data_IF_090586379480
#
_entry.id   IF_090586379480
#
_cell.length_a   1.000
_cell.length_b   1.000
_cell.length_c   1.000
_cell.angle_alpha   90.00
_cell.angle_beta   90.00
_cell.angle_gamma   90.00
#
_symmetry.space_group_name_H-M   'P 1'
#
loop_
_entity.id
_entity.type
_entity.pdbx_description
1 polymer ?
2 non-polymer ?
3 non-polymer ?
4 non-polymer ?
5 non-polymer ?
6 water ?
#
# COMPACT_ATOMS: atom_id res chain seq x y z
N UNK A 3 1.19 -17.16 -16.61
CA UNK A 3 0.83 -16.16 -17.63
C UNK A 3 0.75 -14.73 -17.08
N UNK A 4 0.03 -14.49 -15.97
CA UNK A 4 -0.07 -13.11 -15.48
C UNK A 4 1.26 -12.55 -15.00
N UNK A 5 2.00 -13.29 -14.18
CA UNK A 5 3.31 -12.83 -13.74
C UNK A 5 4.28 -12.71 -14.91
N UNK A 6 4.19 -13.65 -15.86
CA UNK A 6 5.09 -13.61 -17.01
C UNK A 6 4.76 -12.44 -17.93
N UNK A 7 3.47 -12.11 -18.06
CA UNK A 7 3.09 -10.95 -18.86
C UNK A 7 3.42 -9.66 -18.14
N UNK A 8 3.31 -9.64 -16.81
CA UNK A 8 3.60 -8.43 -16.05
C UNK A 8 5.08 -8.07 -16.15
N UNK A 9 5.95 -9.08 -16.21
CA UNK A 9 7.38 -8.84 -16.31
C UNK A 9 7.81 -8.44 -17.72
N UNK A 10 7.12 -8.94 -18.75
CA UNK A 10 7.42 -8.51 -20.10
C UNK A 10 7.07 -7.04 -20.31
N UNK A 11 5.96 -6.59 -19.74
CA UNK A 11 5.58 -5.19 -19.85
C UNK A 11 6.54 -4.31 -19.05
N UNK A 12 7.13 -4.85 -17.99
CA UNK A 12 8.14 -4.10 -17.24
C UNK A 12 9.32 -3.75 -18.13
N UNK A 13 9.83 -4.74 -18.87
CA UNK A 13 10.93 -4.47 -19.79
C UNK A 13 10.53 -3.45 -20.85
N UNK A 14 9.29 -3.52 -21.32
CA UNK A 14 8.80 -2.55 -22.30
C UNK A 14 8.73 -1.15 -21.69
N UNK A 15 8.22 -1.05 -20.46
CA UNK A 15 8.14 0.25 -19.79
C UNK A 15 9.53 0.79 -19.51
N UNK A 16 10.42 -0.07 -18.98
CA UNK A 16 11.77 0.37 -18.64
C UNK A 16 12.52 0.84 -19.88
N UNK A 17 12.39 0.11 -20.99
CA UNK A 17 13.13 0.47 -22.20
C UNK A 17 12.66 1.81 -22.75
N UNK A 18 11.35 2.07 -22.68
CA UNK A 18 10.85 3.37 -23.14
C UNK A 18 11.37 4.50 -22.26
N UNK A 19 11.25 4.34 -20.94
CA UNK A 19 11.66 5.40 -20.02
C UNK A 19 13.13 5.73 -20.18
N UNK A 20 13.99 4.70 -20.30
CA UNK A 20 15.41 4.94 -20.42
C UNK A 20 15.77 5.49 -21.79
N UNK A 21 15.13 5.00 -22.86
CA UNK A 21 15.38 5.54 -24.18
C UNK A 21 14.86 6.98 -24.28
N UNK A 22 13.74 7.27 -23.63
CA UNK A 22 13.24 8.64 -23.60
C UNK A 22 14.26 9.58 -22.96
N UNK A 23 14.87 9.14 -21.85
CA UNK A 23 15.94 9.93 -21.25
C UNK A 23 17.13 10.07 -22.19
N UNK A 24 17.45 8.99 -22.91
CA UNK A 24 18.60 9.04 -23.82
C UNK A 24 18.32 9.93 -25.02
N UNK A 25 17.12 9.84 -25.59
CA UNK A 25 16.82 10.53 -26.84
C UNK A 25 16.27 11.94 -26.62
N UNK A 26 15.42 12.12 -25.61
CA UNK A 26 14.74 13.40 -25.39
C UNK A 26 15.28 14.19 -24.22
N UNK A 27 16.05 13.57 -23.31
CA UNK A 27 16.56 14.27 -22.13
C UNK A 27 18.08 14.34 -22.10
N UNK A 28 18.76 13.96 -23.19
CA UNK A 28 20.20 14.17 -23.34
C UNK A 28 21.02 13.45 -22.29
N UNK A 29 20.56 12.28 -21.85
CA UNK A 29 21.25 11.56 -20.78
C UNK A 29 22.37 10.69 -21.35
N UNK A 30 23.49 10.66 -20.63
CA UNK A 30 24.64 9.87 -21.01
C UNK A 30 24.45 8.40 -20.63
N UNK A 31 25.15 7.48 -21.30
CA UNK A 31 24.98 6.06 -20.98
C UNK A 31 25.28 5.70 -19.54
N UNK A 32 26.28 6.34 -18.91
CA UNK A 32 26.63 6.01 -17.54
C UNK A 32 25.45 6.22 -16.60
N UNK A 33 24.68 7.30 -16.82
CA UNK A 33 23.53 7.57 -15.96
C UNK A 33 22.33 6.72 -16.34
N UNK A 34 22.20 6.33 -17.61
CA UNK A 34 21.10 5.47 -18.02
C UNK A 34 21.22 4.09 -17.36
N UNK A 35 22.43 3.52 -17.39
CA UNK A 35 22.66 2.26 -16.69
C UNK A 35 22.53 2.44 -15.19
N UNK A 36 22.89 3.60 -14.66
CA UNK A 36 22.69 3.89 -13.25
C UNK A 36 21.20 3.89 -12.90
N UNK A 37 20.37 4.47 -13.77
CA UNK A 37 18.93 4.52 -13.51
C UNK A 37 18.26 3.18 -13.78
N UNK A 38 18.79 2.40 -14.72
CA UNK A 38 18.27 1.05 -14.92
C UNK A 38 18.47 0.19 -13.67
N UNK A 39 19.68 0.25 -13.10
CA UNK A 39 19.96 -0.51 -11.88
C UNK A 39 19.11 -0.02 -10.72
N UNK A 40 18.93 1.30 -10.61
CA UNK A 40 18.11 1.84 -9.53
C UNK A 40 16.65 1.44 -9.71
N UNK A 41 16.15 1.45 -10.95
CA UNK A 41 14.78 1.04 -11.20
C UNK A 41 14.57 -0.42 -10.84
N UNK A 42 15.49 -1.29 -11.26
CA UNK A 42 15.38 -2.70 -10.93
C UNK A 42 15.46 -2.94 -9.43
N UNK A 43 16.30 -2.16 -8.74
CA UNK A 43 16.50 -2.36 -7.31
C UNK A 43 15.25 -1.98 -6.52
N UNK A 44 14.65 -0.84 -6.84
CA UNK A 44 13.53 -0.32 -6.06
C UNK A 44 12.18 -0.88 -6.48
N UNK A 45 12.01 -1.25 -7.75
CA UNK A 45 10.71 -1.68 -8.25
C UNK A 45 10.53 -3.19 -8.31
N UNK A 46 11.63 -3.95 -8.36
CA UNK A 46 11.56 -5.41 -8.45
C UNK A 46 11.96 -6.04 -7.13
N UNK A 47 11.49 -7.27 -6.92
CA UNK A 47 11.80 -8.04 -5.74
C UNK A 47 10.62 -8.24 -4.81
N UNK A 48 9.60 -7.39 -4.88
CA UNK A 48 8.43 -7.55 -4.05
C UNK A 48 7.55 -8.67 -4.55
N UNK A 49 6.32 -8.69 -4.04
CA UNK A 49 5.32 -9.68 -4.41
C UNK A 49 4.37 -9.20 -5.49
N UNK A 50 4.40 -7.91 -5.82
CA UNK A 50 3.59 -7.33 -6.89
C UNK A 50 2.09 -7.58 -6.68
N UNK A 51 1.65 -7.57 -5.42
CA UNK A 51 0.24 -7.79 -5.13
C UNK A 51 -0.62 -6.68 -5.71
N UNK A 52 -0.18 -5.43 -5.58
CA UNK A 52 -0.94 -4.31 -6.12
C UNK A 52 -0.98 -4.34 -7.64
N UNK A 53 0.14 -4.66 -8.28
CA UNK A 53 0.19 -4.65 -9.73
C UNK A 53 -0.61 -5.79 -10.35
N UNK A 54 -0.46 -7.00 -9.79
CA UNK A 54 -1.18 -8.15 -10.34
C UNK A 54 -2.69 -8.05 -10.09
N UNK A 55 -3.10 -7.33 -9.04
CA UNK A 55 -4.52 -7.15 -8.79
C UNK A 55 -5.20 -6.39 -9.92
N UNK A 56 -4.50 -5.41 -10.50
CA UNK A 56 -5.04 -4.68 -11.65
C UNK A 56 -5.27 -5.63 -12.82
N UNK A 57 -4.35 -6.59 -13.01
CA UNK A 57 -4.49 -7.55 -14.10
C UNK A 57 -5.66 -8.49 -13.83
N UNK A 58 -5.79 -8.97 -12.59
CA UNK A 58 -6.84 -9.93 -12.28
C UNK A 58 -8.22 -9.30 -12.40
N UNK A 59 -8.36 -8.03 -12.02
CA UNK A 59 -9.63 -7.33 -12.19
C UNK A 59 -9.93 -7.13 -13.67
N UNK A 60 -8.90 -6.87 -14.48
CA UNK A 60 -9.12 -6.62 -15.90
C UNK A 60 -9.56 -7.88 -16.62
N UNK A 61 -8.96 -9.03 -16.28
CA UNK A 61 -9.29 -10.25 -16.99
C UNK A 61 -10.66 -10.80 -16.58
N UNK A 62 -11.11 -10.50 -15.36
CA UNK A 62 -12.41 -10.97 -14.92
C UNK A 62 -13.54 -10.15 -15.55
N UNK A 63 -13.26 -8.92 -15.95
CA UNK A 63 -14.28 -8.06 -16.53
C UNK A 63 -14.44 -8.25 -18.02
N UNK A 64 -13.38 -8.67 -18.72
CA UNK A 64 -13.52 -9.04 -20.12
C UNK A 64 -14.16 -10.40 -20.30
N UNK A 65 -14.28 -11.20 -19.24
CA UNK A 65 -14.99 -12.47 -19.31
C UNK A 65 -16.49 -12.30 -19.13
N UNK A 66 -16.94 -11.09 -18.78
CA UNK A 66 -18.37 -10.83 -18.58
C UNK A 66 -18.55 -9.31 -18.58
N UNK A 67 -18.78 -8.76 -19.77
CA UNK A 67 -19.00 -7.34 -19.95
C UNK A 67 -20.36 -6.93 -19.42
N UNK A 77 -11.30 -9.92 -28.87
CA UNK A 77 -10.17 -10.11 -29.76
C UNK A 77 -9.11 -9.04 -29.63
N UNK A 78 -9.33 -7.90 -30.29
CA UNK A 78 -8.38 -6.80 -30.19
C UNK A 78 -8.53 -6.05 -28.88
N UNK A 79 -9.76 -5.88 -28.40
CA UNK A 79 -9.98 -5.20 -27.13
C UNK A 79 -9.43 -5.98 -25.94
N UNK A 80 -9.25 -7.30 -26.09
CA UNK A 80 -8.68 -8.08 -24.99
C UNK A 80 -7.20 -7.77 -24.80
N UNK A 81 -6.42 -7.86 -25.88
CA UNK A 81 -4.98 -7.65 -25.78
C UNK A 81 -4.65 -6.23 -25.33
N UNK A 82 -5.45 -5.24 -25.74
CA UNK A 82 -5.19 -3.86 -25.36
C UNK A 82 -5.52 -3.61 -23.90
N UNK A 83 -6.66 -4.12 -23.42
CA UNK A 83 -7.04 -3.90 -22.03
C UNK A 83 -6.06 -4.60 -21.10
N UNK A 84 -5.62 -5.81 -21.46
CA UNK A 84 -4.66 -6.52 -20.62
C UNK A 84 -3.32 -5.78 -20.58
N UNK A 85 -2.91 -5.18 -21.69
CA UNK A 85 -1.68 -4.41 -21.69
C UNK A 85 -1.84 -3.12 -20.91
N UNK A 86 -2.99 -2.45 -21.05
CA UNK A 86 -3.24 -1.24 -20.28
C UNK A 86 -3.25 -1.52 -18.79
N UNK A 87 -3.77 -2.69 -18.40
CA UNK A 87 -3.77 -3.04 -16.98
C UNK A 87 -2.36 -3.30 -16.47
N UNK A 88 -1.47 -3.80 -17.33
CA UNK A 88 -0.09 -4.03 -16.90
C UNK A 88 0.65 -2.72 -16.66
N UNK A 89 0.40 -1.71 -17.50
CA UNK A 89 1.00 -0.39 -17.28
C UNK A 89 0.48 0.22 -15.99
N UNK A 90 -0.84 0.12 -15.76
CA UNK A 90 -1.41 0.59 -14.50
C UNK A 90 -0.86 -0.18 -13.32
N UNK A 91 -0.61 -1.48 -13.50
CA UNK A 91 -0.03 -2.27 -12.42
C UNK A 91 1.35 -1.78 -12.04
N UNK A 92 2.15 -1.39 -13.02
CA UNK A 92 3.48 -0.88 -12.73
C UNK A 92 3.46 0.56 -12.23
N UNK A 93 2.40 1.32 -12.58
CA UNK A 93 2.23 2.64 -12.00
C UNK A 93 2.12 2.56 -10.48
N UNK A 94 1.35 1.58 -9.98
CA UNK A 94 1.22 1.41 -8.54
C UNK A 94 2.51 0.87 -7.93
N UNK A 95 3.15 -0.08 -8.61
CA UNK A 95 4.41 -0.63 -8.11
C UNK A 95 5.48 0.45 -8.05
N UNK A 96 5.60 1.25 -9.12
CA UNK A 96 6.52 2.38 -9.09
C UNK A 96 6.14 3.37 -7.99
N UNK A 97 4.85 3.58 -7.78
CA UNK A 97 4.40 4.45 -6.70
C UNK A 97 4.78 3.88 -5.34
N UNK A 98 4.60 2.57 -5.16
CA UNK A 98 5.02 1.93 -3.92
C UNK A 98 6.53 2.03 -3.72
N UNK A 99 7.30 1.81 -4.79
CA UNK A 99 8.75 1.97 -4.71
C UNK A 99 9.12 3.40 -4.32
N UNK A 100 8.33 4.37 -4.80
CA UNK A 100 8.56 5.77 -4.43
C UNK A 100 8.33 5.99 -2.93
N UNK A 101 7.27 5.40 -2.39
CA UNK A 101 6.99 5.54 -0.95
C UNK A 101 8.08 4.87 -0.12
N UNK A 102 8.58 3.71 -0.57
CA UNK A 102 9.61 3.01 0.18
C UNK A 102 10.91 3.79 0.23
N UNK A 103 11.28 4.43 -0.88
CA UNK A 103 12.49 5.26 -0.89
C UNK A 103 12.33 6.43 0.07
N UNK A 104 11.16 7.07 0.07
CA UNK A 104 10.91 8.16 1.01
C UNK A 104 10.99 7.68 2.45
N UNK A 105 10.59 6.44 2.71
CA UNK A 105 10.69 5.90 4.08
C UNK A 105 12.13 5.64 4.48
N UNK A 106 12.98 5.24 3.53
CA UNK A 106 14.38 4.99 3.86
C UNK A 106 15.12 6.28 4.21
N UNK A 107 14.70 7.41 3.63
CA UNK A 107 15.36 8.68 3.92
C UNK A 107 15.10 9.10 5.36
N UNK A 108 13.93 8.76 5.90
CA UNK A 108 13.56 9.21 7.25
C UNK A 108 14.45 8.57 8.31
N UNK A 109 14.67 7.26 8.21
CA UNK A 109 15.45 6.54 9.22
C UNK A 109 16.94 6.44 8.88
N UNK A 110 17.34 6.84 7.68
CA UNK A 110 18.77 6.84 7.35
C UNK A 110 19.55 7.88 8.13
N UNK A 111 18.88 8.87 8.70
CA UNK A 111 19.53 9.90 9.50
C UNK A 111 18.54 10.53 10.48
N UNK A 123 30.28 19.49 3.46
CA UNK A 123 30.34 18.37 2.53
C UNK A 123 28.95 17.80 2.27
N UNK A 124 28.48 17.90 1.03
CA UNK A 124 27.15 17.39 0.69
C UNK A 124 27.14 15.88 0.62
N UNK A 125 26.17 15.26 1.29
CA UNK A 125 26.03 13.81 1.31
C UNK A 125 25.36 13.37 0.01
N UNK A 126 26.14 12.82 -0.90
CA UNK A 126 25.62 12.51 -2.23
C UNK A 126 24.67 11.32 -2.21
N UNK A 127 24.72 10.47 -1.18
CA UNK A 127 23.79 9.34 -1.12
C UNK A 127 22.40 9.79 -0.69
N UNK A 128 22.29 10.80 0.17
CA UNK A 128 20.99 11.35 0.52
C UNK A 128 20.42 12.14 -0.65
N UNK A 129 21.29 12.85 -1.38
CA UNK A 129 20.84 13.57 -2.57
C UNK A 129 20.30 12.62 -3.63
N UNK A 130 20.99 11.50 -3.84
CA UNK A 130 20.53 10.52 -4.82
C UNK A 130 19.27 9.81 -4.35
N UNK A 131 19.13 9.59 -3.04
CA UNK A 131 17.92 8.96 -2.53
C UNK A 131 16.70 9.85 -2.73
N UNK A 132 16.83 11.14 -2.42
CA UNK A 132 15.76 12.09 -2.68
C UNK A 132 15.48 12.17 -4.18
N UNK A 133 16.53 12.18 -5.00
CA UNK A 133 16.35 12.19 -6.45
C UNK A 133 15.66 10.93 -6.93
N UNK A 134 16.00 9.77 -6.33
CA UNK A 134 15.34 8.52 -6.70
C UNK A 134 13.84 8.59 -6.42
N UNK A 135 13.45 9.15 -5.28
CA UNK A 135 12.04 9.25 -4.97
C UNK A 135 11.27 10.13 -5.93
N UNK A 136 11.90 11.21 -6.39
CA UNK A 136 11.24 12.09 -7.36
C UNK A 136 11.11 11.42 -8.72
N UNK A 137 12.14 10.68 -9.13
CA UNK A 137 12.11 10.02 -10.43
C UNK A 137 11.09 8.89 -10.48
N UNK A 138 11.00 8.11 -9.40
CA UNK A 138 10.04 7.01 -9.35
C UNK A 138 8.61 7.51 -9.46
N UNK A 139 8.30 8.64 -8.79
CA UNK A 139 6.96 9.20 -8.89
C UNK A 139 6.70 9.76 -10.28
N UNK A 140 7.64 10.53 -10.81
CA UNK A 140 7.46 11.10 -12.14
C UNK A 140 7.33 10.02 -13.21
N UNK A 141 7.97 8.87 -13.00
CA UNK A 141 7.89 7.79 -13.99
C UNK A 141 6.47 7.25 -14.11
N UNK A 142 5.69 7.29 -13.03
CA UNK A 142 4.30 6.88 -13.11
C UNK A 142 3.52 7.79 -14.06
N UNK A 143 3.85 9.07 -14.08
CA UNK A 143 3.20 9.99 -15.00
C UNK A 143 3.69 9.79 -16.42
N UNK A 144 5.00 9.58 -16.60
CA UNK A 144 5.56 9.46 -17.93
C UNK A 144 5.08 8.19 -18.63
N UNK A 145 5.04 7.07 -17.90
CA UNK A 145 4.57 5.83 -18.52
C UNK A 145 3.07 5.88 -18.80
N UNK A 146 2.32 6.68 -18.04
CA UNK A 146 0.89 6.82 -18.30
C UNK A 146 0.63 7.78 -19.45
N UNK A 147 1.37 8.89 -19.51
CA UNK A 147 1.20 9.84 -20.60
C UNK A 147 1.58 9.23 -21.95
N UNK A 148 2.47 8.24 -21.94
CA UNK A 148 2.91 7.63 -23.20
C UNK A 148 1.97 6.51 -23.64
N UNK A 149 1.86 5.45 -22.84
CA UNK A 149 1.09 4.29 -23.23
C UNK A 149 -0.41 4.55 -23.27
N UNK A 150 -0.88 5.63 -22.65
CA UNK A 150 -2.30 5.97 -22.65
C UNK A 150 -2.58 7.30 -23.35
N UNK A 151 -1.69 7.73 -24.25
CA UNK A 151 -1.85 9.03 -24.89
C UNK A 151 -3.15 9.09 -25.70
N UNK A 152 -3.53 7.98 -26.34
CA UNK A 152 -4.74 7.92 -27.14
C UNK A 152 -5.90 7.27 -26.39
N UNK A 153 -5.84 7.22 -25.06
CA UNK A 153 -6.95 6.64 -24.34
C UNK A 153 -7.89 7.72 -23.82
N UNK A 154 -9.21 7.51 -23.89
CA UNK A 154 -10.14 8.52 -23.36
C UNK A 154 -10.08 8.67 -21.85
N UNK A 155 -9.55 7.69 -21.13
CA UNK A 155 -9.51 7.74 -19.67
C UNK A 155 -8.23 8.34 -19.12
N UNK A 156 -7.33 8.82 -19.98
CA UNK A 156 -6.03 9.31 -19.50
C UNK A 156 -6.20 10.45 -18.51
N UNK A 157 -7.14 11.36 -18.77
CA UNK A 157 -7.36 12.48 -17.85
C UNK A 157 -7.95 11.99 -16.54
N UNK A 158 -8.97 11.13 -16.60
CA UNK A 158 -9.57 10.63 -15.37
C UNK A 158 -8.63 9.71 -14.61
N UNK A 159 -7.76 8.98 -15.32
CA UNK A 159 -6.82 8.09 -14.66
C UNK A 159 -5.79 8.90 -13.86
N UNK A 160 -5.27 9.97 -14.45
CA UNK A 160 -4.27 10.78 -13.75
C UNK A 160 -4.87 11.45 -12.53
N UNK A 161 -6.13 11.87 -12.61
CA UNK A 161 -6.76 12.60 -11.50
C UNK A 161 -7.03 11.67 -10.32
N UNK A 162 -7.56 10.47 -10.59
CA UNK A 162 -7.78 9.51 -9.50
C UNK A 162 -6.45 9.03 -8.93
N UNK A 163 -5.44 8.88 -9.77
CA UNK A 163 -4.12 8.46 -9.31
C UNK A 163 -3.50 9.53 -8.41
N UNK A 164 -3.54 10.79 -8.84
CA UNK A 164 -2.99 11.87 -8.04
C UNK A 164 -3.75 12.03 -6.73
N UNK A 165 -5.08 11.86 -6.77
CA UNK A 165 -5.88 12.03 -5.56
C UNK A 165 -5.59 10.92 -4.55
N UNK A 166 -5.35 9.70 -5.03
CA UNK A 166 -5.00 8.61 -4.12
C UNK A 166 -3.60 8.80 -3.57
N UNK A 167 -2.67 9.28 -4.41
CA UNK A 167 -1.33 9.59 -3.91
C UNK A 167 -1.37 10.71 -2.87
N UNK A 168 -2.22 11.72 -3.10
CA UNK A 168 -2.42 12.76 -2.09
C UNK A 168 -3.00 12.17 -0.82
N UNK A 169 -3.95 11.23 -0.95
CA UNK A 169 -4.53 10.56 0.21
C UNK A 169 -3.46 9.86 1.03
N UNK A 170 -2.49 9.21 0.36
CA UNK A 170 -1.45 8.48 1.08
C UNK A 170 -0.57 9.43 1.88
N UNK A 171 -0.22 10.58 1.30
CA UNK A 171 0.59 11.56 2.02
C UNK A 171 -0.15 12.12 3.22
N UNK A 172 -1.47 12.28 3.12
CA UNK A 172 -2.25 12.73 4.27
C UNK A 172 -2.26 11.65 5.35
N UNK A 173 -2.37 10.38 4.96
CA UNK A 173 -2.31 9.31 5.92
C UNK A 173 -0.97 9.19 6.61
N UNK A 174 0.11 9.53 5.88
CA UNK A 174 1.43 9.50 6.51
C UNK A 174 1.57 10.60 7.55
N UNK A 175 0.94 11.76 7.31
CA UNK A 175 0.92 12.81 8.33
C UNK A 175 0.17 12.35 9.57
N UNK A 176 -0.97 11.67 9.39
CA UNK A 176 -1.70 11.14 10.53
C UNK A 176 -0.86 10.13 11.29
N UNK A 177 -0.15 9.25 10.58
CA UNK A 177 0.62 8.20 11.23
C UNK A 177 1.85 8.76 11.94
N UNK A 178 2.57 9.66 11.29
CA UNK A 178 3.82 10.17 11.85
C UNK A 178 3.55 11.01 13.09
N UNK A 179 2.45 11.75 13.11
CA UNK A 179 2.15 12.71 14.17
C UNK A 179 1.05 12.20 15.12
N UNK A 180 0.91 10.90 15.26
CA UNK A 180 -0.13 10.34 16.12
C UNK A 180 0.23 10.38 17.60
N UNK A 181 1.44 10.80 17.95
CA UNK A 181 1.87 10.83 19.34
C UNK A 181 2.19 12.23 19.85
N UNK A 182 1.97 13.28 19.05
CA UNK A 182 2.29 14.63 19.48
C UNK A 182 1.16 15.59 19.15
N UNK A 183 1.40 16.88 19.38
CA UNK A 183 0.51 17.95 18.94
C UNK A 183 1.23 18.71 17.83
N UNK A 184 0.71 18.58 16.60
CA UNK A 184 1.35 19.18 15.43
C UNK A 184 1.48 20.69 15.59
N UNK A 185 2.71 21.17 15.73
CA UNK A 185 2.97 22.60 15.88
C UNK A 185 2.83 23.33 14.56
N UNK A 198 1.84 11.50 23.87
CA UNK A 198 0.46 11.95 23.85
C UNK A 198 -0.43 10.87 23.23
N UNK A 199 -1.24 10.23 24.08
CA UNK A 199 -2.06 9.09 23.68
C UNK A 199 -3.53 9.46 23.50
N UNK A 200 -3.83 10.75 23.29
CA UNK A 200 -5.23 11.15 23.11
C UNK A 200 -5.80 10.58 21.82
N UNK A 201 -5.01 10.58 20.75
CA UNK A 201 -5.45 10.07 19.46
C UNK A 201 -5.28 8.56 19.32
N UNK A 202 -4.94 7.86 20.42
CA UNK A 202 -4.82 6.40 20.40
C UNK A 202 -6.20 5.79 20.59
N UNK A 203 -7.02 5.93 19.57
CA UNK A 203 -8.37 5.38 19.54
C UNK A 203 -8.53 4.46 18.34
N UNK A 204 -9.58 3.66 18.37
CA UNK A 204 -9.81 2.71 17.28
C UNK A 204 -10.28 3.41 16.02
N UNK A 205 -11.02 4.51 16.15
CA UNK A 205 -11.47 5.25 14.97
C UNK A 205 -10.32 6.00 14.32
N UNK A 206 -9.38 6.53 15.12
CA UNK A 206 -8.21 7.17 14.53
C UNK A 206 -7.27 6.14 13.92
N UNK A 207 -7.18 4.95 14.52
CA UNK A 207 -6.40 3.87 13.92
C UNK A 207 -6.93 3.52 12.54
N UNK A 208 -8.26 3.42 12.41
CA UNK A 208 -8.86 3.16 11.11
C UNK A 208 -8.57 4.31 10.14
N UNK A 209 -8.58 5.54 10.62
CA UNK A 209 -8.28 6.67 9.76
C UNK A 209 -6.85 6.59 9.23
N UNK A 210 -5.91 6.20 10.09
CA UNK A 210 -4.52 6.04 9.64
C UNK A 210 -4.42 4.95 8.60
N UNK A 211 -4.99 3.77 8.90
CA UNK A 211 -4.94 2.65 7.97
C UNK A 211 -5.63 3.02 6.66
N UNK A 212 -6.78 3.70 6.74
CA UNK A 212 -7.55 4.03 5.56
C UNK A 212 -6.75 4.90 4.58
N UNK A 213 -6.20 6.01 5.08
CA UNK A 213 -5.53 6.96 4.20
C UNK A 213 -4.10 6.54 3.89
N UNK A 214 -3.38 6.00 4.88
CA UNK A 214 -1.97 5.70 4.67
C UNK A 214 -1.76 4.44 3.84
N UNK A 215 -2.69 3.48 3.91
CA UNK A 215 -2.44 2.18 3.29
C UNK A 215 -3.57 1.73 2.38
N UNK A 216 -4.81 1.73 2.89
CA UNK A 216 -5.90 1.03 2.22
C UNK A 216 -6.22 1.64 0.85
N UNK A 217 -6.07 2.95 0.72
CA UNK A 217 -6.51 3.62 -0.51
C UNK A 217 -5.65 3.25 -1.70
N UNK A 218 -4.33 3.27 -1.53
CA UNK A 218 -3.43 2.99 -2.66
C UNK A 218 -3.08 1.51 -2.79
N UNK A 219 -3.28 0.72 -1.73
CA UNK A 219 -2.95 -0.70 -1.79
C UNK A 219 -4.13 -1.56 -2.21
N UNK A 220 -5.34 -1.21 -1.79
CA UNK A 220 -6.53 -2.01 -2.08
C UNK A 220 -7.51 -1.31 -3.02
N UNK A 221 -7.84 -0.05 -2.75
CA UNK A 221 -8.83 0.63 -3.58
C UNK A 221 -8.26 0.99 -4.96
N UNK A 222 -7.03 1.51 -4.99
CA UNK A 222 -6.46 1.96 -6.26
C UNK A 222 -6.31 0.85 -7.28
N UNK A 223 -5.78 -0.34 -6.94
CA UNK A 223 -5.72 -1.40 -7.97
C UNK A 223 -7.09 -1.80 -8.50
N UNK A 224 -8.11 -1.82 -7.65
CA UNK A 224 -9.45 -2.16 -8.11
C UNK A 224 -10.00 -1.10 -9.06
N UNK A 225 -9.82 0.18 -8.70
CA UNK A 225 -10.31 1.26 -9.56
C UNK A 225 -9.59 1.24 -10.90
N UNK A 226 -8.26 1.07 -10.88
CA UNK A 226 -7.50 1.04 -12.13
C UNK A 226 -7.89 -0.15 -13.00
N UNK A 227 -8.24 -1.29 -12.38
CA UNK A 227 -8.74 -2.40 -13.15
C UNK A 227 -10.08 -2.11 -13.80
N UNK A 228 -10.92 -1.32 -13.13
CA UNK A 228 -12.20 -0.93 -13.72
C UNK A 228 -12.00 0.07 -14.85
N UNK A 229 -11.04 0.98 -14.71
CA UNK A 229 -10.85 2.04 -15.70
C UNK A 229 -10.38 1.45 -17.03
N UNK A 230 -9.36 0.60 -16.99
CA UNK A 230 -8.86 0.00 -18.22
C UNK A 230 -9.87 -0.95 -18.84
N UNK A 231 -10.78 -1.51 -18.03
CA UNK A 231 -11.84 -2.38 -18.52
C UNK A 231 -13.11 -1.62 -18.88
N UNK A 232 -13.07 -0.29 -18.84
CA UNK A 232 -14.17 0.59 -19.24
C UNK A 232 -15.42 0.41 -18.38
N UNK A 233 -15.33 -0.30 -17.27
CA UNK A 233 -16.48 -0.63 -16.43
C UNK A 233 -16.44 0.11 -15.09
N UNK A 234 -15.98 1.36 -15.11
CA UNK A 234 -15.97 2.16 -13.88
C UNK A 234 -17.38 2.45 -13.38
N UNK A 235 -18.29 3.04 -14.16
CA UNK A 235 -19.62 3.37 -13.63
C UNK A 235 -20.56 2.19 -13.49
N UNK A 236 -20.09 0.97 -13.63
CA UNK A 236 -20.93 -0.22 -13.56
C UNK A 236 -20.86 -0.91 -12.19
N UNK A 237 -20.17 -0.30 -11.23
CA UNK A 237 -19.98 -0.91 -9.91
C UNK A 237 -20.48 0.07 -8.84
N UNK A 238 -20.88 -0.49 -7.70
CA UNK A 238 -21.23 0.30 -6.54
C UNK A 238 -19.93 0.66 -5.81
N UNK A 239 -19.43 1.87 -6.05
CA UNK A 239 -18.17 2.29 -5.47
C UNK A 239 -18.24 2.39 -3.96
N UNK A 240 -19.43 2.60 -3.39
CA UNK A 240 -19.56 2.64 -1.94
C UNK A 240 -19.17 1.33 -1.29
N UNK A 241 -19.71 0.23 -1.81
CA UNK A 241 -19.34 -1.09 -1.30
C UNK A 241 -17.88 -1.39 -1.67
N UNK A 242 -17.43 -0.93 -2.83
CA UNK A 242 -16.05 -1.16 -3.23
C UNK A 242 -15.08 -0.43 -2.30
N UNK A 243 -15.35 0.85 -2.02
CA UNK A 243 -14.55 1.58 -1.06
C UNK A 243 -14.61 0.94 0.32
N UNK A 244 -15.80 0.49 0.73
CA UNK A 244 -15.96 -0.10 2.05
C UNK A 244 -15.15 -1.39 2.17
N UNK A 245 -15.14 -2.21 1.11
CA UNK A 245 -14.36 -3.44 1.13
C UNK A 245 -12.87 -3.14 1.16
N UNK A 246 -12.44 -2.10 0.45
CA UNK A 246 -11.02 -1.75 0.42
C UNK A 246 -10.53 -1.32 1.80
N UNK A 247 -11.31 -0.50 2.51
CA UNK A 247 -10.91 -0.06 3.85
C UNK A 247 -10.91 -1.23 4.82
N UNK A 248 -11.88 -2.15 4.68
CA UNK A 248 -11.95 -3.28 5.59
C UNK A 248 -10.82 -4.26 5.35
N UNK A 249 -10.46 -4.52 4.09
CA UNK A 249 -9.37 -5.44 3.80
C UNK A 249 -8.03 -4.84 4.24
N UNK A 250 -7.81 -3.55 3.98
CA UNK A 250 -6.61 -2.90 4.48
C UNK A 250 -6.55 -2.88 5.99
N UNK A 251 -7.71 -2.75 6.65
CA UNK A 251 -7.76 -2.83 8.10
C UNK A 251 -7.42 -4.24 8.58
N UNK A 252 -7.98 -5.26 7.92
CA UNK A 252 -7.65 -6.64 8.27
C UNK A 252 -6.16 -6.91 8.10
N UNK A 253 -5.56 -6.38 7.04
CA UNK A 253 -4.14 -6.63 6.80
C UNK A 253 -3.28 -5.88 7.81
N UNK A 254 -3.63 -4.64 8.14
CA UNK A 254 -2.80 -3.86 9.05
C UNK A 254 -2.88 -4.37 10.48
N UNK A 255 -4.02 -4.90 10.89
CA UNK A 255 -4.14 -5.46 12.24
C UNK A 255 -3.23 -6.68 12.38
N UNK A 256 -3.26 -7.58 11.40
CA UNK A 256 -2.37 -8.72 11.41
C UNK A 256 -0.91 -8.29 11.33
N UNK A 257 -0.63 -7.26 10.53
CA UNK A 257 0.74 -6.76 10.42
C UNK A 257 1.22 -6.15 11.73
N UNK A 258 0.32 -5.54 12.50
CA UNK A 258 0.71 -4.97 13.79
C UNK A 258 1.08 -6.06 14.79
N UNK A 259 0.30 -7.14 14.83
CA UNK A 259 0.56 -8.21 15.79
C UNK A 259 1.87 -8.92 15.44
N UNK A 260 2.14 -9.12 14.16
CA UNK A 260 3.38 -9.77 13.75
C UNK A 260 4.59 -8.87 14.01
N UNK A 261 4.41 -7.55 13.91
CA UNK A 261 5.51 -6.63 14.18
C UNK A 261 5.98 -6.74 15.63
N UNK A 262 5.10 -7.15 16.53
CA UNK A 262 5.43 -7.24 17.96
C UNK A 262 5.84 -8.63 18.39
N UNK A 263 5.17 -9.68 17.91
CA UNK A 263 5.38 -11.03 18.43
C UNK A 263 6.20 -11.92 17.50
N UNK A 264 6.08 -11.76 16.19
CA UNK A 264 6.84 -12.60 15.28
C UNK A 264 8.32 -12.25 15.36
N UNK A 265 9.20 -13.21 15.63
CA UNK A 265 10.63 -12.91 15.72
C UNK A 265 11.18 -12.41 14.39
N UNK A 266 12.30 -11.68 14.41
CA UNK A 266 12.76 -11.02 13.18
C UNK A 266 13.09 -11.97 12.05
N UNK A 267 13.72 -13.12 12.33
CA UNK A 267 14.10 -14.04 11.27
C UNK A 267 12.89 -14.65 10.56
N UNK A 268 11.73 -14.68 11.22
CA UNK A 268 10.50 -15.16 10.60
C UNK A 268 9.65 -14.04 10.02
N UNK A 269 9.67 -12.86 10.63
CA UNK A 269 8.93 -11.72 10.09
C UNK A 269 9.59 -11.16 8.84
N UNK A 270 10.91 -11.30 8.71
CA UNK A 270 11.66 -10.74 7.63
C UNK A 270 12.32 -9.42 7.94
N UNK A 271 11.90 -8.76 9.01
CA UNK A 271 12.48 -7.50 9.45
C UNK A 271 12.44 -7.46 10.97
N UNK A 272 12.96 -6.38 11.54
CA UNK A 272 12.93 -6.17 12.98
C UNK A 272 11.70 -5.34 13.33
N UNK A 273 10.86 -5.88 14.21
CA UNK A 273 9.68 -5.13 14.65
C UNK A 273 10.08 -3.97 15.54
N UNK A 274 9.56 -2.78 15.21
CA UNK A 274 9.99 -1.55 15.87
C UNK A 274 8.82 -0.64 16.24
N UNK A 275 7.60 -1.18 16.30
CA UNK A 275 6.44 -0.35 16.58
C UNK A 275 6.48 0.20 18.01
N UNK A 276 6.89 -0.62 18.97
CA UNK A 276 6.92 -0.19 20.36
C UNK A 276 7.95 0.91 20.56
N UNK A 277 9.16 0.72 20.01
CA UNK A 277 10.19 1.73 20.14
C UNK A 277 9.79 3.04 19.47
N UNK A 278 9.11 2.94 18.33
CA UNK A 278 8.70 4.11 17.57
C UNK A 278 7.38 4.70 18.04
N UNK A 279 6.77 4.12 19.08
CA UNK A 279 5.53 4.64 19.66
C UNK A 279 4.43 4.75 18.61
N UNK A 280 4.31 3.73 17.76
CA UNK A 280 3.32 3.73 16.70
C UNK A 280 1.92 3.56 17.28
N UNK A 281 0.93 4.09 16.56
CA UNK A 281 -0.48 3.91 16.92
C UNK A 281 -0.97 2.59 16.32
N UNK A 282 -0.48 1.49 16.89
CA UNK A 282 -0.77 0.15 16.40
C UNK A 282 -2.10 -0.34 16.96
N UNK A 283 -2.59 -1.44 16.39
CA UNK A 283 -3.82 -2.04 16.88
C UNK A 283 -3.66 -2.56 18.31
N UNK A 284 -2.47 -3.08 18.63
CA UNK A 284 -2.22 -3.57 19.98
C UNK A 284 -2.28 -2.44 21.00
N UNK A 285 -1.76 -1.27 20.64
CA UNK A 285 -1.72 -0.16 21.58
C UNK A 285 -3.13 0.35 21.90
N UNK A 286 -3.93 0.61 20.87
CA UNK A 286 -5.25 1.19 21.10
C UNK A 286 -6.20 0.17 21.72
N UNK A 287 -5.97 -1.12 21.48
CA UNK A 287 -6.80 -2.15 22.11
C UNK A 287 -6.40 -2.34 23.57
N UNK A 288 -5.09 -2.29 23.86
CA UNK A 288 -4.64 -2.43 25.24
C UNK A 288 -5.15 -1.29 26.10
N UNK A 289 -5.12 -0.05 25.59
CA UNK A 289 -5.52 1.11 26.38
C UNK A 289 -7.00 1.08 26.74
N UNK A 290 -7.82 0.30 26.03
CA UNK A 290 -9.24 0.25 26.34
C UNK A 290 -9.55 -0.72 27.47
N UNK A 291 -8.75 -1.78 27.63
CA UNK A 291 -9.01 -2.82 28.61
C UNK A 291 -7.96 -2.89 29.70
N UNK A 292 -7.07 -1.89 29.80
CA UNK A 292 -6.04 -1.88 30.82
C UNK A 292 -6.52 -1.15 32.05
N UNK A 293 -5.98 -1.54 33.21
CA UNK A 293 -6.27 -0.83 34.44
C UNK A 293 -5.53 0.50 34.46
N UNK A 294 -5.94 1.36 35.40
CA UNK A 294 -5.32 2.68 35.50
C UNK A 294 -3.83 2.57 35.82
N UNK A 295 -3.45 1.60 36.65
CA UNK A 295 -2.04 1.44 36.97
C UNK A 295 -1.27 0.78 35.82
N UNK A 296 -1.93 -0.06 35.02
CA UNK A 296 -1.29 -0.63 33.86
C UNK A 296 -1.06 0.41 32.76
N UNK A 297 -1.98 1.37 32.63
CA UNK A 297 -1.79 2.44 31.66
C UNK A 297 -0.56 3.27 32.02
N UNK A 298 -0.38 3.54 33.31
CA UNK A 298 0.81 4.26 33.75
C UNK A 298 2.07 3.46 33.44
N UNK A 299 2.03 2.14 33.61
CA UNK A 299 3.17 1.30 33.27
C UNK A 299 3.37 1.26 31.76
N UNK A 300 2.28 1.28 31.00
CA UNK A 300 2.39 1.30 29.54
C UNK A 300 2.97 2.61 29.05
N UNK A 301 2.47 3.73 29.58
CA UNK A 301 2.97 5.04 29.17
C UNK A 301 4.43 5.22 29.54
N UNK A 302 4.84 4.70 30.70
CA UNK A 302 6.22 4.89 31.15
C UNK A 302 7.20 4.02 30.36
N UNK A 303 6.71 3.03 29.62
CA UNK A 303 7.58 2.13 28.86
C UNK A 303 7.43 2.26 27.35
N UNK A 304 6.36 2.89 26.86
CA UNK A 304 6.11 2.95 25.44
C UNK A 304 6.96 4.04 24.79
N UNK A 305 7.45 3.76 23.59
CA UNK A 305 8.23 4.73 22.85
C UNK A 305 9.69 4.80 23.22
N UNK A 306 10.23 3.77 23.87
CA UNK A 306 11.62 3.75 24.31
C UNK A 306 12.39 2.66 23.58
N UNK A 307 13.68 2.90 23.39
CA UNK A 307 14.57 1.92 22.80
C UNK A 307 15.18 0.94 23.79
N UNK A 308 14.95 1.15 25.08
CA UNK A 308 15.48 0.24 26.09
C UNK A 308 14.90 -1.16 25.90
N UNK A 309 15.76 -2.16 25.99
CA UNK A 309 15.34 -3.54 25.70
C UNK A 309 14.33 -4.03 26.72
N UNK A 310 14.42 -3.60 27.97
CA UNK A 310 13.50 -4.07 29.00
C UNK A 310 12.16 -3.34 28.95
N UNK A 311 12.15 -2.06 28.54
CA UNK A 311 10.89 -1.34 28.43
C UNK A 311 10.06 -1.89 27.27
N UNK A 312 10.72 -2.29 26.18
CA UNK A 312 10.00 -2.94 25.08
C UNK A 312 9.46 -4.29 25.53
N UNK A 313 10.25 -5.05 26.29
CA UNK A 313 9.78 -6.32 26.82
C UNK A 313 8.66 -6.12 27.84
N UNK A 314 8.71 -5.03 28.61
CA UNK A 314 7.63 -4.72 29.54
C UNK A 314 6.34 -4.45 28.78
N UNK A 315 6.43 -3.79 27.62
CA UNK A 315 5.24 -3.53 26.82
C UNK A 315 4.69 -4.82 26.24
N UNK A 316 5.57 -5.71 25.74
CA UNK A 316 5.12 -7.00 25.23
C UNK A 316 4.49 -7.83 26.35
N UNK A 317 5.04 -7.72 27.57
CA UNK A 317 4.44 -8.42 28.70
C UNK A 317 3.04 -7.92 28.99
N UNK A 318 2.84 -6.59 28.93
CA UNK A 318 1.51 -6.04 29.13
C UNK A 318 0.55 -6.50 28.04
N UNK A 319 1.04 -6.59 26.79
CA UNK A 319 0.21 -7.10 25.72
C UNK A 319 -0.16 -8.56 25.95
N UNK A 320 0.79 -9.37 26.43
CA UNK A 320 0.53 -10.78 26.68
C UNK A 320 -0.49 -10.96 27.81
N UNK A 321 -0.28 -10.26 28.92
CA UNK A 321 -1.16 -10.43 30.09
C UNK A 321 -2.56 -9.92 29.85
N UNK A 322 -2.77 -9.10 28.83
CA UNK A 322 -4.10 -8.59 28.50
C UNK A 322 -4.84 -9.47 27.49
N UNK A 323 -4.25 -10.59 27.09
CA UNK A 323 -4.85 -11.52 26.13
C UNK A 323 -5.21 -10.79 24.82
N UNK A 324 -4.26 -9.99 24.34
CA UNK A 324 -4.50 -9.23 23.11
C UNK A 324 -4.49 -10.14 21.88
N UNK A 325 -3.66 -11.18 21.88
CA UNK A 325 -3.65 -12.13 20.78
C UNK A 325 -4.90 -13.00 20.76
N UNK A 326 -5.68 -13.01 21.83
CA UNK A 326 -6.97 -13.67 21.82
C UNK A 326 -8.02 -12.78 21.22
N UNK A 327 -7.99 -11.48 21.55
CA UNK A 327 -8.90 -10.53 20.94
C UNK A 327 -8.57 -10.32 19.46
N UNK A 328 -7.31 -10.57 19.07
CA UNK A 328 -6.92 -10.39 17.68
C UNK A 328 -7.65 -11.38 16.77
N UNK A 329 -7.83 -12.61 17.23
CA UNK A 329 -8.50 -13.63 16.41
C UNK A 329 -9.96 -13.26 16.21
N UNK A 330 -10.64 -12.82 17.27
CA UNK A 330 -12.04 -12.46 17.16
C UNK A 330 -12.24 -11.21 16.31
N UNK A 331 -11.37 -10.22 16.48
CA UNK A 331 -11.48 -8.99 15.70
C UNK A 331 -11.34 -9.27 14.21
N UNK A 332 -10.36 -10.10 13.83
CA UNK A 332 -10.18 -10.44 12.42
C UNK A 332 -11.33 -11.27 11.90
N UNK A 333 -11.89 -12.15 12.74
CA UNK A 333 -13.03 -12.96 12.33
C UNK A 333 -14.24 -12.08 12.02
N UNK A 334 -14.52 -11.11 12.89
CA UNK A 334 -15.63 -10.19 12.65
C UNK A 334 -15.39 -9.36 11.40
N UNK A 335 -14.15 -8.92 11.17
CA UNK A 335 -13.83 -8.18 9.96
C UNK A 335 -13.97 -9.08 8.74
N UNK A 336 -13.51 -10.33 8.84
CA UNK A 336 -13.63 -11.26 7.72
C UNK A 336 -15.08 -11.53 7.38
N UNK A 337 -15.95 -11.57 8.40
CA UNK A 337 -17.38 -11.75 8.14
C UNK A 337 -17.95 -10.56 7.38
N UNK A 338 -17.58 -9.34 7.77
CA UNK A 338 -18.00 -8.16 7.02
C UNK A 338 -17.45 -8.17 5.60
N UNK A 339 -16.28 -8.76 5.40
CA UNK A 339 -15.72 -8.87 4.06
C UNK A 339 -16.45 -9.96 3.28
N UNK A 340 -16.62 -11.13 3.89
CA UNK A 340 -17.29 -12.24 3.23
C UNK A 340 -18.73 -11.91 2.86
N UNK A 341 -19.32 -10.90 3.49
CA UNK A 341 -20.71 -10.54 3.23
C UNK A 341 -20.86 -9.31 2.35
N UNK A 342 -19.90 -8.38 2.38
CA UNK A 342 -19.98 -7.22 1.51
C UNK A 342 -19.66 -7.54 0.06
N UNK A 343 -18.92 -8.63 -0.19
CA UNK A 343 -18.66 -9.04 -1.56
C UNK A 343 -19.96 -9.46 -2.25
N UNK A 344 -20.94 -9.94 -1.47
CA UNK A 344 -22.19 -10.39 -2.07
C UNK A 344 -23.03 -9.22 -2.57
N UNK A 345 -23.05 -8.10 -1.83
CA UNK A 345 -23.71 -6.90 -2.31
C UNK A 345 -23.12 -6.45 -3.64
N UNK A 346 -21.82 -6.67 -3.84
CA UNK A 346 -21.14 -6.18 -5.03
C UNK A 346 -21.40 -7.05 -6.25
N UNK A 347 -21.63 -8.35 -6.05
CA UNK A 347 -21.82 -9.25 -7.18
C UNK A 347 -23.22 -9.21 -7.75
N UNK A 348 -24.19 -8.66 -7.02
CA UNK A 348 -25.56 -8.58 -7.53
C UNK A 348 -25.64 -7.65 -8.75
N UNK A 349 -24.81 -6.62 -8.79
CA UNK A 349 -24.74 -5.72 -9.94
C UNK A 349 -23.44 -5.84 -10.71
N UNK A 350 -22.38 -6.36 -10.11
CA UNK A 350 -21.09 -6.54 -10.76
C UNK A 350 -20.56 -7.92 -10.40
N UNK A 351 -21.02 -8.96 -11.09
CA UNK A 351 -20.63 -10.33 -10.72
C UNK A 351 -19.16 -10.64 -10.96
N UNK A 352 -18.67 -10.33 -12.17
CA UNK A 352 -17.27 -10.61 -12.49
C UNK A 352 -16.31 -9.78 -11.67
N UNK A 353 -16.72 -8.57 -11.26
CA UNK A 353 -15.84 -7.73 -10.45
C UNK A 353 -15.63 -8.32 -9.07
N UNK A 354 -16.68 -8.90 -8.47
CA UNK A 354 -16.56 -9.50 -7.16
C UNK A 354 -15.69 -10.75 -7.16
N UNK A 355 -15.52 -11.39 -8.32
CA UNK A 355 -14.66 -12.56 -8.39
C UNK A 355 -13.21 -12.20 -8.11
N UNK A 356 -12.74 -11.08 -8.67
CA UNK A 356 -11.37 -10.66 -8.43
C UNK A 356 -11.20 -10.09 -7.03
N UNK A 357 -12.23 -9.43 -6.49
CA UNK A 357 -12.15 -8.94 -5.12
C UNK A 357 -12.03 -10.09 -4.14
N UNK A 358 -12.68 -11.22 -4.44
CA UNK A 358 -12.52 -12.41 -3.60
C UNK A 358 -11.09 -12.94 -3.68
N UNK A 359 -10.50 -12.95 -4.88
CA UNK A 359 -9.11 -13.37 -5.02
C UNK A 359 -8.18 -12.43 -4.27
N UNK A 360 -8.46 -11.12 -4.30
CA UNK A 360 -7.66 -10.18 -3.54
C UNK A 360 -7.82 -10.39 -2.04
N UNK A 361 -9.05 -10.66 -1.60
CA UNK A 361 -9.28 -10.92 -0.18
C UNK A 361 -8.63 -12.24 0.25
N UNK A 362 -8.66 -13.24 -0.62
CA UNK A 362 -7.98 -14.49 -0.31
C UNK A 362 -6.49 -14.32 -0.15
N UNK A 363 -5.90 -13.40 -0.91
CA UNK A 363 -4.48 -13.07 -0.73
C UNK A 363 -4.23 -12.49 0.66
N UNK A 364 -5.24 -11.84 1.25
CA UNK A 364 -5.12 -11.26 2.58
C UNK A 364 -5.54 -12.26 3.64
X LIG B 1 -2.36 -7.10 -1.08
X LIG B 1 -2.85 -8.37 -1.39
X LIG B 1 2.15 -4.57 1.53
X LIG B 1 2.92 -5.47 0.80
X LIG B 1 0.76 -4.61 1.43
X LIG B 1 -2.68 -9.42 -0.49
X LIG B 1 -2.03 -9.22 0.73
X LIG B 1 -1.55 -7.94 1.05
X LIG B 1 -1.71 -6.89 0.15
X LIG B 1 0.17 -5.57 0.60
X LIG B 1 2.31 -6.38 0.01
X LIG B 1 0.97 -6.43 -0.08
X LIG B 1 -1.22 -5.63 0.49
X LIG B 1 -2.59 -5.71 -2.28
X LIG C 1 12.40 18.03 -22.92
X LIG C 1 12.05 18.17 -21.45
X LIG C 1 11.76 16.78 -23.46
X LIG C 1 11.87 19.23 -23.67
X LIG C 1 13.90 17.94 -23.08
X LIG D 1 2.37 -4.45 -4.49
X LIG E 1 0.07 1.84 11.87
X LIG E 1 -0.31 2.95 12.83
X LIG E 1 1.13 2.34 10.91
X LIG E 1 0.61 0.66 12.65
X LIG E 1 -1.14 1.41 11.09
X LIG F 1 2.53 4.24 2.66
X LIG F 1 2.12 5.34 3.41
X LIG F 1 3.57 3.48 3.51
X LIG F 1 2.97 2.68 4.45
X LIG F 1 4.39 2.66 2.47
X LIG F 1 5.63 2.39 3.07
#
# INVERSE_FOLDING_TARGET
GPMPMQMFMQVYDEIQMFLLEELELKFDMDPNRVRYLRKMMDTTCLGGKYNRGLTVIDVAESLLSLSPNNNGEEDDGARRKRVLHDACVCGWMIEFLQAHYLVEDDIMDNSVTRRGKPCWYRHPDVTVQCAINDGLLLKSWTHMMAMHFFADRPFLQDLLCRFNRVDYTTAVGQLYDVTSMFDSNKLDPDVSQPTTTDFAEFTLSNYKRIVKYKTAYYTYLLPLVMGLIVSEALPTVDMGVTEELAMLMGEYFQVQDDVMDCFTPPERLGKVGTDIQDAKCSWLAVTFLAKASSAQVAEFKANYGSGDSEKVATVRRLYEEADLQGDYVAYEAAVAEQVKELIEKLRLCSPGFAASVETLWGKTYKRQK
PJV C2 C3 C11 C12 C10 C4 C5 C6 C7 C9 N13 N14 O8 BR1
PO4 P O1 O2 O3 O4
NA NA
PO4 P O1 O2 O3 O4
GOL C1 O1 C2 O2 C3 O3
#
